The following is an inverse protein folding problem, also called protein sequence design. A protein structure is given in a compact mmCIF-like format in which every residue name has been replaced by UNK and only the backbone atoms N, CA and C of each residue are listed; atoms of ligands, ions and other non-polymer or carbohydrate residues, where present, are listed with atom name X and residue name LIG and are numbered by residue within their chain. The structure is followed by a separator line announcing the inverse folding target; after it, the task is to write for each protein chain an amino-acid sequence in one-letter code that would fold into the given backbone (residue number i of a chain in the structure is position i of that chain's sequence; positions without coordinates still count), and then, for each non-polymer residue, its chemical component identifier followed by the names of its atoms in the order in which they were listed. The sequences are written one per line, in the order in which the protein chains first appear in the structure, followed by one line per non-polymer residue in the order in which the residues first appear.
data_IF_917525283389
#
_entry.id   IF_917525283389
#
_cell.length_a   1.000
_cell.length_b   1.000
_cell.length_c   1.000
_cell.angle_alpha   90.00
_cell.angle_beta   90.00
_cell.angle_gamma   90.00
#
_symmetry.space_group_name_H-M   'P 1'
#
loop_
_entity.id
_entity.type
_entity.pdbx_description
1 polymer ?
#
# COMPACT_ATOMS: atom_id res chain seq x y z
N UNK A 1 -34.64 -13.55 16.90
CA UNK A 1 -33.90 -12.92 16.20
C UNK A 1 -32.55 -12.39 15.89
N UNK A 2 -31.43 -12.64 15.11
CA UNK A 2 -30.28 -12.45 15.11
C UNK A 2 -30.39 -11.19 15.47
N UNK A 3 -29.40 -10.94 16.69
CA UNK A 3 -28.65 -9.44 16.97
C UNK A 3 -27.60 -9.02 15.22
N UNK A 4 -28.14 -8.42 14.75
CA UNK A 4 -27.23 -7.64 13.53
C UNK A 4 -25.75 -7.15 14.50
N UNK A 5 -24.65 -7.40 14.38
CA UNK A 5 -23.78 -7.23 14.88
C UNK A 5 -23.46 -5.68 13.71
N UNK A 6 -23.49 -4.68 14.47
CA UNK A 6 -23.55 -3.13 14.11
C UNK A 6 -21.71 -3.46 13.53
N UNK A 7 -21.40 -3.52 12.41
CA UNK A 7 -19.72 -3.30 12.16
C UNK A 7 -19.86 -1.74 12.50
N UNK A 8 -18.88 -1.19 13.05
CA UNK A 8 -18.76 -0.21 13.11
C UNK A 8 -17.67 0.21 12.04
N UNK A 9 -18.46 0.92 11.54
CA UNK A 9 -17.98 1.60 9.93
C UNK A 9 -17.73 3.32 10.87
N UNK A 10 -16.86 3.92 10.75
CA UNK A 10 -16.29 5.18 11.08
C UNK A 10 -16.14 6.16 9.70
N UNK A 11 -15.71 5.47 8.69
CA UNK A 11 -15.56 6.23 7.66
C UNK A 11 -16.75 6.23 6.48
N UNK A 12 -17.13 7.45 6.38
CA UNK A 12 -18.05 7.33 5.47
C UNK A 12 -16.98 7.30 3.77
N UNK A 13 -17.95 6.64 2.99
CA UNK A 13 -17.53 6.55 1.71
C UNK A 13 -18.39 6.61 0.44
N UNK A 14 -18.21 7.41 -0.08
CA UNK A 14 -19.29 7.72 -1.52
C UNK A 14 -19.41 6.55 -2.43
N UNK A 15 -20.24 6.15 -3.14
CA UNK A 15 -20.18 5.39 -4.13
C UNK A 15 -19.34 5.69 -5.27
N UNK A 16 -18.68 7.05 -5.41
CA UNK A 16 -17.96 7.69 -6.32
C UNK A 16 -16.61 7.31 -5.74
N UNK A 17 -16.18 8.10 -4.65
CA UNK A 17 -15.30 7.52 -3.92
C UNK A 17 -14.80 6.08 -3.75
N UNK A 18 -15.75 5.27 -3.53
CA UNK A 18 -15.22 3.61 -3.63
C UNK A 18 -14.95 3.14 -4.99
N UNK A 19 -15.66 3.62 -5.88
CA UNK A 19 -15.28 3.81 -7.40
C UNK A 19 -13.28 4.10 -7.72
N UNK A 20 -13.36 4.91 -7.33
CA UNK A 20 -11.80 5.74 -7.49
C UNK A 20 -11.01 4.71 -6.65
N UNK A 21 -11.23 4.59 -5.42
CA UNK A 21 -10.55 3.74 -4.17
C UNK A 21 -9.85 2.21 -5.04
N UNK A 22 -10.98 1.56 -5.40
CA UNK A 22 -10.84 0.49 -6.09
C UNK A 22 -9.54 0.63 -7.08
N UNK A 23 -10.46 1.29 -8.35
CA UNK A 23 -8.94 1.66 -9.00
C UNK A 23 -7.87 1.96 -8.91
N UNK A 24 -7.75 2.94 -7.78
CA UNK A 24 -6.05 2.98 -7.37
C UNK A 24 -5.70 1.90 -6.74
N UNK A 25 -6.02 1.05 -6.07
CA UNK A 25 -5.90 -0.38 -5.86
C UNK A 25 -5.24 -1.11 -6.51
N UNK A 26 -6.19 -1.17 -7.87
CA UNK A 26 -5.82 -2.15 -8.83
C UNK A 26 -4.39 -1.87 -9.67
N UNK A 27 -4.60 -0.07 -9.67
CA UNK A 27 -3.56 0.68 -10.13
C UNK A 27 -1.77 0.44 -9.36
N UNK A 28 -2.46 0.28 -8.27
CA UNK A 28 -1.00 -0.27 -6.54
C UNK A 28 -0.50 -1.50 -7.21
N UNK A 29 -1.46 -2.34 -7.47
CA UNK A 29 -1.36 -3.61 -7.61
C UNK A 29 -0.75 -4.16 -8.84
N UNK A 30 -1.03 -3.57 -9.91
CA UNK A 30 -0.36 -3.18 -11.04
C UNK A 30 1.06 -2.51 -11.24
N UNK A 31 1.49 -1.77 -10.32
CA UNK A 31 2.80 -0.61 -10.31
C UNK A 31 3.58 -1.73 -10.02
N UNK A 32 3.24 -2.22 -8.13
CA UNK A 32 3.87 -3.27 -7.97
C UNK A 32 4.43 -4.58 -8.07
N UNK A 33 3.45 -4.94 -9.21
CA UNK A 33 4.31 -6.55 -10.07
C UNK A 33 5.13 -5.88 -11.41
N UNK A 34 5.14 -4.65 -11.67
CA UNK A 34 6.11 -4.20 -12.65
C UNK A 34 7.40 -4.25 -11.91
N UNK A 35 7.03 -3.25 -10.48
CA UNK A 35 8.72 -2.84 -9.69
C UNK A 35 9.04 -3.77 -9.47
N UNK A 36 10.51 -4.28 -9.48
CA UNK A 36 11.37 -3.01 -9.69
C UNK A 36 12.26 -3.06 -11.28
N UNK A 37 11.34 -4.22 -11.90
CA UNK A 37 12.02 -4.15 -13.55
C UNK A 37 11.48 -4.03 -14.27
N UNK A 38 10.09 -2.96 -14.07
CA UNK A 38 9.29 -3.08 -15.56
C UNK A 38 8.93 -1.64 -15.89
N UNK A 39 9.98 -1.00 -16.78
CA UNK A 39 9.31 0.16 -17.77
C UNK A 39 8.85 1.53 -17.26
N UNK A 40 7.98 1.24 -16.52
CA UNK A 40 7.25 2.63 -16.35
C UNK A 40 8.06 3.32 -14.77
N UNK A 41 8.91 3.85 -15.01
CA UNK A 41 9.30 4.57 -13.83
C UNK A 41 9.08 5.99 -13.37
N UNK A 42 7.88 6.01 -12.45
CA UNK A 42 6.75 7.39 -12.49
C UNK A 42 5.51 6.32 -12.17
N UNK A 43 4.97 5.00 -12.21
CA UNK A 43 3.46 4.84 -12.11
C UNK A 43 3.57 4.19 -11.16
N UNK A 44 4.35 4.08 -9.92
CA UNK A 44 4.28 3.98 -8.71
C UNK A 44 4.09 4.83 -7.90
N UNK A 45 4.95 5.99 -8.17
CA UNK A 45 4.77 7.25 -7.28
C UNK A 45 3.60 7.93 -7.99
N UNK A 46 2.97 7.94 -9.31
CA UNK A 46 1.89 8.69 -9.49
C UNK A 46 0.73 7.82 -8.97
N UNK A 47 0.57 6.51 -9.14
CA UNK A 47 -0.47 6.06 -7.95
C UNK A 47 -0.10 6.76 -6.61
N UNK A 48 0.62 6.54 -5.98
CA UNK A 48 0.82 6.86 -4.54
C UNK A 48 0.62 8.61 -4.32
N UNK A 49 0.78 9.23 -5.15
CA UNK A 49 0.17 10.79 -5.39
C UNK A 49 -1.16 10.82 -5.60
N UNK A 50 -1.80 10.06 -6.55
CA UNK A 50 -3.28 9.70 -6.23
C UNK A 50 -4.37 9.24 -5.57
N UNK A 51 -3.62 8.22 -4.98
CA UNK A 51 -4.09 7.76 -3.40
C UNK A 51 -3.96 9.12 -2.44
N UNK A 52 -2.88 9.41 -2.00
CA UNK A 52 -2.79 10.83 -1.14
C UNK A 52 -3.97 12.29 -1.72
N UNK A 53 -3.85 12.32 -2.75
CA UNK A 53 -5.38 13.73 -3.30
C UNK A 53 -6.52 12.87 -2.87
N UNK A 54 -6.71 11.24 -3.11
CA UNK A 54 -8.02 11.01 -2.55
C UNK A 54 -8.55 11.30 -0.89
N UNK A 55 -7.53 10.49 -0.05
CA UNK A 55 -7.43 10.94 0.72
C UNK A 55 -7.43 11.68 1.43
N UNK A 56 -7.05 13.19 0.57
CA UNK A 56 -7.00 14.65 1.00
C UNK A 56 -8.69 14.86 0.86
N UNK A 57 -9.36 14.22 -0.23
CA UNK A 57 -10.56 14.62 -0.32
C UNK A 57 -11.68 14.02 0.23
N UNK A 58 -11.26 13.01 0.86
CA UNK A 58 -12.24 12.07 1.51
C UNK A 58 -12.59 12.92 2.81
N UNK A 59 -13.71 12.57 3.64
CA UNK A 59 -14.26 12.59 4.94
C UNK A 59 -13.81 11.84 5.81
N UNK A 60 -12.40 11.69 6.11
CA UNK A 60 -11.71 10.72 7.24
C UNK A 60 -11.28 11.41 8.77
N UNK A 61 -11.76 10.95 9.59
CA UNK A 61 -11.24 11.24 10.65
C UNK A 61 -9.91 11.89 11.47
N UNK A 62 -9.95 13.08 11.66
CA UNK A 62 -8.26 13.59 11.35
C UNK A 62 -7.82 12.89 11.78
N UNK A 63 -7.60 11.67 12.53
CA UNK A 63 -6.04 11.37 13.54
C UNK A 63 -5.96 10.31 12.72
N UNK A 64 -7.17 8.99 11.90
CA UNK A 64 -6.83 8.36 10.76
C UNK A 64 -6.17 9.17 9.15
N UNK A 65 -6.89 10.63 9.83
CA UNK A 65 -6.09 11.20 7.63
C UNK A 65 -5.20 11.66 8.17
N UNK A 66 -4.26 11.30 9.22
CA UNK A 66 -2.94 12.16 9.55
C UNK A 66 -2.16 10.50 9.36
N UNK A 67 -2.67 9.52 9.63
CA UNK A 67 -1.87 8.38 9.37
C UNK A 67 -1.44 8.41 8.03
N UNK A 68 -2.75 7.85 7.91
CA UNK A 68 -2.59 7.78 6.13
C UNK A 68 -1.68 8.83 5.51
N UNK A 69 -1.82 9.57 5.41
CA UNK A 69 -1.26 11.27 4.93
C UNK A 69 0.26 10.88 5.30
N UNK A 70 0.88 10.62 6.64
CA UNK A 70 2.09 10.21 6.40
C UNK A 70 2.73 8.81 6.00
N UNK A 71 2.04 7.90 6.41
CA UNK A 71 2.41 7.12 5.16
C UNK A 71 2.40 6.81 4.16
N UNK A 72 1.67 7.67 3.42
CA UNK A 72 1.82 7.82 1.80
C UNK A 72 3.02 9.01 1.59
N UNK A 73 3.08 10.34 2.32
CA UNK A 73 4.42 11.20 2.11
C UNK A 73 5.43 10.30 2.50
N UNK A 74 5.48 9.86 3.23
CA UNK A 74 6.82 8.71 3.49
C UNK A 74 7.03 7.97 2.10
N UNK A 75 6.26 7.26 2.01
CA UNK A 75 6.86 5.89 0.87
C UNK A 75 6.99 7.04 -0.50
N UNK A 76 6.03 8.25 -1.07
CA UNK A 76 6.70 9.09 -1.78
C UNK A 76 7.92 9.87 -1.53
N UNK A 77 8.53 9.92 -0.13
CA UNK A 77 9.90 10.73 0.16
C UNK A 77 10.73 9.60 -0.19
N UNK A 78 10.44 8.53 0.12
CA UNK A 78 10.92 6.93 -0.34
C UNK A 78 11.30 6.86 -1.82
N UNK A 79 10.55 6.93 -2.29
CA UNK A 79 10.56 6.82 -3.60
C UNK A 79 11.30 7.83 -4.37
N UNK A 80 11.32 9.10 -4.13
CA UNK A 80 12.06 9.92 -4.67
C UNK A 80 13.70 9.61 -4.64
N UNK A 81 13.52 9.78 -3.32
CA UNK A 81 15.07 9.79 -3.21
C UNK A 81 16.04 8.38 -2.49
N UNK A 82 15.13 7.53 -3.40
CA UNK A 82 15.64 5.75 -3.74
C UNK A 82 16.96 5.84 -4.62
N UNK A 83 17.97 5.72 -3.44
CA UNK A 83 19.52 5.41 -4.02
C UNK A 83 19.75 4.06 -4.93
N UNK A 84 20.49 3.11 -4.68
CA UNK A 84 20.91 2.25 -5.27
C UNK A 84 20.39 0.48 -4.56
N UNK A 85 19.26 1.16 -3.22
CA UNK A 85 18.98 0.60 -2.20
C UNK A 85 17.82 0.44 -2.33
N UNK A 86 16.39 -0.42 -2.92
CA UNK A 86 15.25 -0.77 -2.55
C UNK A 86 14.40 -1.00 -0.98
N UNK A 87 15.47 -0.85 -0.28
CA UNK A 87 15.10 -1.94 1.00
C UNK A 87 14.20 -1.05 1.72
N UNK A 88 15.17 0.37 2.02
CA UNK A 88 14.13 1.16 2.66
C UNK A 88 12.77 1.51 2.31
N UNK A 89 12.90 1.65 1.15
CA UNK A 89 11.00 1.91 0.40
C UNK A 89 10.55 0.35 0.45
N UNK A 90 10.82 -0.05 0.37
CA UNK A 90 10.32 -1.54 0.49
C UNK A 90 9.47 -1.59 1.92
N UNK A 91 10.40 -1.43 2.99
CA UNK A 91 9.44 -2.03 4.58
C UNK A 91 8.72 -0.47 4.60
N UNK A 92 8.64 0.51 3.94
CA UNK A 92 8.28 1.97 4.04
C UNK A 92 6.70 1.69 3.14
N UNK A 93 6.82 0.77 2.36
CA UNK A 93 5.55 0.25 1.45
C UNK A 93 4.53 -0.76 2.36
N UNK A 94 5.33 -1.45 2.52
CA UNK A 94 4.93 -2.41 3.39
C UNK A 94 4.02 -1.79 4.82
N UNK A 95 4.49 -0.97 5.24
CA UNK A 95 4.03 -0.02 6.27
C UNK A 95 2.71 0.78 5.99
N UNK A 96 2.90 1.47 4.60
CA UNK A 96 1.74 2.15 4.37
C UNK A 96 0.62 0.97 4.14
N UNK A 97 0.86 0.02 3.09
CA UNK A 97 -0.16 -1.11 2.94
C UNK A 97 -0.86 -1.90 4.46
N UNK A 98 -0.32 -1.23 4.90
CA UNK A 98 -0.70 -1.71 6.41
C UNK A 98 -1.90 -1.08 6.77
N UNK A 99 -1.26 0.69 6.83
CA UNK A 99 -2.25 1.44 7.34
C UNK A 99 -3.23 1.81 6.40
N UNK A 100 -3.45 1.47 5.48
CA UNK A 100 -4.79 1.55 4.25
C UNK A 100 -5.55 0.36 4.36
N UNK A 101 -4.83 -0.77 4.92
CA UNK A 101 -5.70 -1.96 5.33
C UNK A 101 -6.47 -1.70 6.58
N UNK A 102 -5.95 -0.81 7.72
CA UNK A 102 -6.78 -0.41 8.55
C UNK A 102 -7.74 0.59 8.49
N UNK A 103 -7.44 1.30 7.58
CA UNK A 103 -8.43 2.50 7.03
C UNK A 103 -9.59 1.68 6.33
N UNK A 104 -9.13 0.27 5.75
CA UNK A 104 -10.67 0.06 4.96
C UNK A 104 -11.39 -1.09 5.70
N UNK A 105 -10.73 -1.48 6.85
CA UNK A 105 -11.44 -2.06 8.02
C UNK A 105 -12.77 -1.24 8.79
N UNK A 106 -12.51 0.05 8.53
CA UNK A 106 -13.46 1.05 9.40
C UNK A 106 -14.49 1.66 8.32
N UNK A 107 -14.03 1.52 6.75
CA UNK A 107 -14.72 1.93 6.01
C UNK A 107 -16.15 1.95 5.71
N UNK A 108 -17.14 2.66 5.61
CA UNK A 108 -18.93 2.21 5.39
C UNK A 108 -19.31 1.63 4.19
N UNK A 109 -18.85 0.65 3.96
CA UNK A 109 -18.75 0.01 2.31
C UNK A 109 -19.70 -1.27 2.90
N UNK A 110 -20.26 -1.65 1.84
CA UNK A 110 -20.77 -3.32 1.90
C UNK A 110 -19.39 -4.07 2.37
N UNK A 111 -19.71 -5.14 2.68
CA UNK A 111 -18.87 -6.72 3.28
C UNK A 111 -17.96 -6.60 2.11
N UNK A 112 -18.85 -7.05 0.80
CA UNK A 112 -18.16 -7.52 -0.30
C UNK A 112 -17.18 -6.75 -1.01
N UNK A 113 -17.45 -5.29 -1.17
CA UNK A 113 -16.78 -4.26 -1.39
C UNK A 113 -15.26 -4.52 -0.66
N UNK A 114 -15.59 -4.06 0.88
CA UNK A 114 -14.35 -4.64 1.38
C UNK A 114 -12.93 -5.71 1.60
N UNK A 115 -13.87 -6.92 1.28
CA UNK A 115 -13.10 -7.96 0.90
C UNK A 115 -12.58 -8.16 0.07
N UNK A 116 -12.77 -7.34 -1.40
CA UNK A 116 -12.38 -7.25 -2.34
C UNK A 116 -11.00 -6.04 -2.27
N UNK A 117 -11.46 -5.18 -1.55
CA UNK A 117 -9.86 -4.56 -1.18
C UNK A 117 -9.21 -4.58 -0.59
N UNK A 118 -9.74 -5.51 0.87
CA UNK A 118 -8.82 -6.42 1.56
C UNK A 118 -7.89 -7.22 0.90
N UNK A 119 -8.65 -8.03 -0.36
CA UNK A 119 -7.86 -9.41 -1.63
C UNK A 119 -6.63 -8.18 -1.69
N UNK A 120 -6.87 -6.71 -2.44
CA UNK A 120 -5.65 -6.19 -3.34
C UNK A 120 -4.68 -5.87 -2.37
N UNK A 121 -4.98 -5.18 -1.11
CA UNK A 121 -3.88 -4.76 0.00
C UNK A 121 -2.96 -5.71 -0.03
N UNK A 122 -3.90 -6.88 0.46
CA UNK A 122 -2.89 -8.24 0.72
C UNK A 122 -1.92 -8.80 -0.41
N UNK A 123 -2.85 -8.65 -2.15
CA UNK A 123 -1.68 -9.00 -3.29
C UNK A 123 -0.39 -7.95 -3.20
N UNK A 124 -1.01 -6.62 -2.84
CA UNK A 124 0.45 -5.42 -2.78
C UNK A 124 1.25 -5.70 -1.52
N UNK A 125 0.95 -6.26 -0.80
CA UNK A 125 1.77 -6.84 0.70
C UNK A 125 2.64 -8.01 0.16
N UNK A 126 2.00 -9.11 -0.88
CA UNK A 126 2.73 -10.20 -0.77
C UNK A 126 3.76 -9.93 -2.31
N UNK A 127 3.30 -8.86 -3.18
CA UNK A 127 4.59 -8.39 -3.93
C UNK A 127 5.64 -7.77 -3.18
N UNK A 128 5.37 -6.85 -2.41
CA UNK A 128 6.75 -6.37 -1.65
C UNK A 128 7.48 -7.03 -1.05
N UNK A 129 6.66 -8.11 -0.36
CA UNK A 129 7.42 -9.14 0.43
C UNK A 129 8.32 -10.06 -0.43
N UNK A 130 8.05 -10.70 -1.99
CA UNK A 130 9.02 -10.96 -2.88
C UNK A 130 9.97 -10.26 -3.23
N UNK A 131 9.61 -8.44 -3.54
CA UNK A 131 10.63 -7.85 -3.79
C UNK A 131 11.62 -7.58 -2.69
N UNK A 132 11.56 -7.62 -1.47
CA UNK A 132 12.41 -8.09 -0.38
C UNK A 132 13.46 -9.24 -0.41
N UNK A 133 12.54 -10.22 -0.51
CA UNK A 133 13.35 -11.47 -0.42
C UNK A 133 14.72 -11.62 -1.74
N UNK A 134 14.11 -10.75 -2.26
CA UNK A 134 15.43 -10.65 -4.13
C UNK A 134 16.38 -10.27 -3.86
N UNK A 135 16.29 -9.19 -2.66
CA UNK A 135 17.19 -8.51 -1.94
C UNK A 135 18.18 -9.44 -0.86
N UNK A 136 17.44 -9.61 0.01
CA UNK A 136 17.93 -11.38 0.90
C UNK A 136 19.14 -11.92 -0.43
N UNK A 137 18.73 -12.53 -0.89
CA UNK A 137 19.36 -13.50 -2.15
C UNK A 137 20.75 -13.13 -2.27
N UNK A 138 20.54 -11.83 -2.79
CA UNK A 138 21.48 -10.73 -3.69
C UNK A 138 23.21 -10.96 -2.15
N UNK A 139 22.40 -10.22 -0.54
CA UNK A 139 23.24 -10.09 0.13
C UNK A 139 23.91 -12.09 0.64
N UNK A 140 23.47 -13.02 0.67
CA UNK A 140 23.63 -14.18 0.84
C UNK A 140 25.16 -14.88 -0.02
N UNK A 141 25.55 -13.85 -0.99
CA UNK A 141 27.33 -14.30 -1.38
C UNK A 141 28.10 -13.52 -0.19
N UNK A 142 28.14 -14.18 0.96
CA UNK A 142 29.38 -14.01 1.91
C UNK A 142 30.73 -14.17 1.00
N UNK A 143 31.87 -13.68 1.80
CA UNK A 143 33.11 -14.11 1.54
C UNK A 143 33.78 -15.14 1.55
N UNK A 144 33.89 -16.19 0.56
CA UNK A 144 34.59 -17.66 0.79
C UNK A 144 35.64 -16.90 1.96
N UNK A 145 35.68 -17.54 3.20
CA UNK A 145 36.92 -17.57 3.81
C UNK A 145 38.27 -18.13 3.83
N UNK A 146 39.35 -17.42 3.76
CA UNK A 146 40.27 -18.13 3.20
C UNK A 146 40.53 -19.37 3.30
N UNK A 147 41.07 -19.81 2.47
CA UNK A 147 41.59 -21.29 2.28
C UNK A 147 43.01 -21.69 2.54
N UNK A 148 43.19 -22.28 3.91
CA UNK A 148 44.81 -22.54 4.84
C UNK A 148 45.70 -23.11 3.96
#
# INVERSE_FOLDING_TARGET
MPVRKKHHCVIPVTPAEADQWEALLEWLDLALSEWPRGVADGSLREVLGQLLLLINSMRIPLQEKGVLQAALELAIGQYENRSESDALLIVTLQAMVTELLGAVLVFCVSPRVKDGWVGLLREAGRLLALAGRSLGARGAAGATGPTG
#
